data_IF_182326048783
#
_entry.id   IF_182326048783
#
_cell.length_a   1.000
_cell.length_b   1.000
_cell.length_c   1.000
_cell.angle_alpha   90.00
_cell.angle_beta   90.00
_cell.angle_gamma   90.00
#
_symmetry.space_group_name_H-M   'P 1'
#
loop_
_entity.id
_entity.type
_entity.pdbx_description
1 polymer ?
#
# COMPACT_ATOMS: atom_id res chain seq x y z
N UNK A 1 5.25 16.06 20.57
CA UNK A 1 4.54 15.35 19.95
C UNK A 1 3.82 14.39 21.11
N UNK A 2 2.91 14.20 21.28
CA UNK A 2 1.79 13.62 22.48
C UNK A 2 1.91 11.89 22.50
N UNK A 3 1.97 11.31 23.24
CA UNK A 3 2.49 9.71 23.20
C UNK A 3 1.06 9.56 22.23
N UNK A 4 0.03 9.72 22.29
CA UNK A 4 -0.53 9.23 21.61
C UNK A 4 -0.87 9.41 20.45
N UNK A 5 -0.45 10.87 19.76
CA UNK A 5 -0.39 11.13 18.28
C UNK A 5 0.99 10.44 18.08
N UNK A 6 1.45 9.47 18.23
CA UNK A 6 3.09 8.45 18.24
C UNK A 6 2.72 7.34 18.24
N UNK A 7 1.32 6.95 18.90
CA UNK A 7 0.70 5.05 19.21
C UNK A 7 -0.03 5.13 17.79
N UNK A 8 -0.74 6.45 17.00
CA UNK A 8 -1.39 6.51 15.89
C UNK A 8 -0.89 6.52 15.07
N UNK A 9 0.38 7.49 14.91
CA UNK A 9 1.35 6.80 13.72
C UNK A 9 2.14 5.61 13.96
N UNK A 10 2.13 4.71 14.84
CA UNK A 10 2.69 3.50 14.13
C UNK A 10 1.86 2.13 13.88
N UNK A 11 0.23 2.46 14.33
CA UNK A 11 -0.60 2.25 14.17
C UNK A 11 -0.97 2.08 12.17
N UNK A 12 -1.08 3.56 12.16
CA UNK A 12 -1.21 3.71 11.03
C UNK A 12 0.06 3.17 9.71
N UNK A 13 1.16 3.20 10.00
CA UNK A 13 2.30 2.26 9.34
C UNK A 13 1.92 0.99 9.72
N UNK A 14 1.68 0.33 10.42
CA UNK A 14 1.70 -1.25 10.52
C UNK A 14 0.49 -1.24 9.38
N UNK A 15 -0.54 -0.46 9.51
CA UNK A 15 -1.59 -0.70 8.48
C UNK A 15 -1.15 -1.00 7.51
N UNK A 16 -0.10 0.05 6.93
CA UNK A 16 0.37 0.45 5.66
C UNK A 16 1.51 -0.57 5.26
N UNK A 17 2.03 -1.27 5.98
CA UNK A 17 2.67 -2.22 6.30
C UNK A 17 1.63 -3.74 5.98
N UNK A 18 1.07 -4.14 6.56
CA UNK A 18 0.39 -4.94 6.16
C UNK A 18 -0.59 -5.12 4.43
N UNK A 19 -0.57 -3.75 4.35
CA UNK A 19 -1.95 -3.68 3.16
C UNK A 19 -0.59 -3.75 2.32
N UNK A 20 0.18 -3.74 2.20
CA UNK A 20 1.59 -3.78 1.12
C UNK A 20 1.89 -4.96 1.11
N UNK A 21 1.87 -6.12 1.90
CA UNK A 21 2.37 -7.09 2.20
C UNK A 21 1.29 -8.30 1.60
N UNK A 22 -0.04 -7.28 2.00
CA UNK A 22 -1.42 -8.19 1.30
C UNK A 22 -1.98 -7.86 -0.06
N UNK A 23 -1.24 -6.68 -0.51
CA UNK A 23 -1.55 -6.27 -1.63
C UNK A 23 -0.51 -7.12 -2.73
N UNK A 24 0.95 -7.58 -2.33
CA UNK A 24 1.63 -8.20 -3.11
C UNK A 24 1.66 -9.60 -3.20
N UNK A 25 0.65 -9.94 -1.88
CA UNK A 25 0.63 -11.79 -1.98
C UNK A 25 -0.64 -11.68 -3.26
N UNK A 26 -1.57 -11.00 -2.93
CA UNK A 26 -2.80 -11.10 -4.07
C UNK A 26 -2.36 -10.67 -5.77
N UNK A 27 -1.47 -10.23 -5.67
CA UNK A 27 -0.08 -10.47 -7.06
C UNK A 27 0.31 -11.67 -7.27
N UNK A 28 1.08 -11.89 -6.28
CA UNK A 28 1.75 -13.96 -6.68
C UNK A 28 0.94 -14.27 -6.84
N UNK A 29 -0.35 -14.36 -6.03
CA UNK A 29 -1.30 -15.49 -6.33
C UNK A 29 -2.13 -15.74 -7.77
N UNK A 30 -2.59 -14.41 -7.77
CA UNK A 30 -3.39 -14.22 -9.50
C UNK A 30 -2.25 -14.53 -10.14
N UNK A 31 -0.71 -13.89 -10.18
CA UNK A 31 -0.11 -14.05 -11.21
C UNK A 31 0.16 -15.15 -11.59
N UNK A 32 0.42 -16.23 -11.12
CA UNK A 32 0.67 -17.63 -10.86
C UNK A 32 -0.81 -18.42 -11.52
N UNK A 33 -1.95 -17.92 -11.70
CA UNK A 33 -2.98 -18.11 -12.40
C UNK A 33 -3.51 -17.15 -13.29
N UNK A 34 -3.41 -16.05 -13.86
CA UNK A 34 -4.23 -15.74 -14.68
C UNK A 34 -3.13 -14.21 -15.41
N UNK A 35 -1.81 -14.14 -15.38
CA UNK A 35 -1.18 -13.37 -15.80
C UNK A 35 -1.23 -12.29 -15.79
N UNK A 36 -2.37 -11.36 -16.78
CA UNK A 36 -2.55 -10.16 -16.55
C UNK A 36 -3.77 -9.74 -16.17
N UNK A 37 -4.58 -10.29 -15.73
CA UNK A 37 -5.83 -10.03 -14.66
C UNK A 37 -5.27 -9.22 -13.70
N UNK A 38 -4.26 -10.34 -13.41
CA UNK A 38 -3.68 -10.71 -11.32
C UNK A 38 -2.87 -9.32 -11.29
N UNK A 39 -1.99 -8.70 -12.37
CA UNK A 39 -1.68 -7.10 -12.31
C UNK A 39 -2.52 -6.29 -11.93
N UNK A 40 -3.78 -6.69 -12.92
CA UNK A 40 -4.65 -5.33 -13.02
C UNK A 40 -5.77 -5.46 -11.58
N UNK A 41 -5.45 -6.81 -11.00
CA UNK A 41 -6.53 -6.60 -9.77
C UNK A 41 -6.01 -6.24 -8.39
N UNK A 42 -4.27 -6.99 -8.58
CA UNK A 42 -3.67 -5.96 -7.50
C UNK A 42 -3.42 -4.10 -7.47
N UNK A 43 -3.56 -3.99 -8.99
CA UNK A 43 -3.55 -2.14 -8.77
C UNK A 43 -4.84 -1.70 -8.84
N UNK A 44 -6.08 -2.31 -8.43
CA UNK A 44 -6.88 -2.30 -7.88
C UNK A 44 -7.07 -2.19 -6.56
N UNK A 45 -6.95 -3.17 -6.36
CA UNK A 45 -6.67 -3.67 -4.59
C UNK A 45 -5.77 -2.02 -3.86
N UNK A 46 -4.61 -2.25 -4.55
CA UNK A 46 -3.81 -0.81 -4.04
C UNK A 46 -4.42 0.46 -4.07
N UNK A 47 -5.76 0.74 -5.36
CA UNK A 47 -5.75 1.75 -6.17
C UNK A 47 -7.61 1.96 -4.58
N UNK A 48 -7.84 1.20 -4.12
CA UNK A 48 -9.16 0.91 -3.19
C UNK A 48 -8.09 1.52 -1.34
N UNK A 49 -7.31 0.61 -1.24
CA UNK A 49 -6.87 0.71 -0.09
C UNK A 49 -6.11 2.34 -0.07
N UNK A 50 -5.30 2.72 -1.29
CA UNK A 50 -4.56 4.06 -0.91
C UNK A 50 -6.20 5.15 -0.64
N UNK A 51 -6.80 5.14 -0.84
CA UNK A 51 -8.25 5.57 -0.81
C UNK A 51 -8.74 5.60 0.51
N UNK A 52 -8.58 4.16 1.31
CA UNK A 52 -9.05 4.02 2.77
C UNK A 52 -7.87 4.69 3.55
N UNK A 53 -6.63 4.62 3.27
CA UNK A 53 -5.50 5.06 3.93
C UNK A 53 -5.52 6.97 3.97
N UNK A 54 -5.83 7.42 2.87
CA UNK A 54 -6.08 8.62 3.05
C UNK A 54 -7.28 9.39 3.31
N UNK A 55 -8.26 8.45 3.66
CA UNK A 55 -10.00 8.50 4.68
C UNK A 55 -9.13 8.72 5.99
N UNK A 56 -8.49 7.85 6.49
CA UNK A 56 -7.88 7.84 7.83
C UNK A 56 -6.63 9.07 7.94
N UNK A 57 -5.95 8.81 7.45
CA UNK A 57 -4.86 10.46 7.16
C UNK A 57 -5.76 11.41 7.28
N UNK A 58 -7.34 11.97 6.94
CA UNK A 58 -8.05 12.70 7.03
C UNK A 58 -8.33 12.94 7.77
N UNK A 59 -8.79 11.87 8.60
CA UNK A 59 -9.39 11.78 9.99
C UNK A 59 -8.27 12.03 11.12
N UNK A 60 -7.19 11.97 11.09
CA UNK A 60 -6.00 12.54 11.99
C UNK A 60 -5.31 13.50 11.50
N UNK A 61 -5.97 14.37 10.66
CA UNK A 61 -5.18 16.03 10.38
C UNK A 61 -3.90 15.42 10.10
N UNK A 62 -3.63 14.57 9.57
CA UNK A 62 -2.18 14.45 9.22
C UNK A 62 -1.52 15.25 7.25
N UNK A 63 -0.71 16.14 7.80
CA UNK A 63 -0.20 17.05 7.04
C UNK A 63 -0.46 16.26 5.51
N UNK A 64 -0.66 16.97 4.36
CA UNK A 64 -0.27 16.58 3.22
C UNK A 64 0.43 15.92 2.17
N UNK A 65 1.56 17.35 3.10
CA UNK A 65 2.97 16.74 2.45
C UNK A 65 3.72 14.95 3.09
N UNK A 66 3.32 14.57 3.93
CA UNK A 66 3.54 13.39 4.36
C UNK A 66 2.86 12.50 3.94
N UNK A 67 1.58 12.67 3.65
CA UNK A 67 0.97 11.33 2.91
C UNK A 67 1.51 11.16 1.19
N UNK A 68 1.89 12.47 0.66
CA UNK A 68 2.42 12.46 -0.58
C UNK A 68 3.50 11.92 -0.86
N UNK A 69 4.73 11.84 0.43
CA UNK A 69 6.15 11.66 0.52
C UNK A 69 5.78 9.83 0.83
N UNK A 70 4.80 9.09 1.39
CA UNK A 70 4.40 8.36 1.90
C UNK A 70 4.31 7.54 1.10
N UNK A 71 3.16 7.83 -0.15
CA UNK A 71 2.42 7.74 -0.99
C UNK A 71 3.82 7.05 -1.97
N UNK A 72 4.88 8.03 -2.40
CA UNK A 72 5.53 7.91 -3.19
C UNK A 72 6.64 6.81 -2.88
N UNK A 73 7.28 6.93 -1.42
CA UNK A 73 8.02 5.83 -1.27
C UNK A 73 7.26 4.38 -1.65
N UNK A 74 6.01 4.34 -0.93
CA UNK A 74 5.20 3.34 -1.46
C UNK A 74 4.89 2.51 -2.63
N UNK A 75 4.86 3.76 -3.20
CA UNK A 75 4.31 3.29 -4.93
C UNK A 75 6.31 2.84 -5.64
N UNK A 76 7.19 3.29 -5.56
CA UNK A 76 8.56 3.09 -5.82
C UNK A 76 8.73 1.85 -4.94
N UNK A 77 8.43 1.20 -4.06
CA UNK A 77 8.45 -0.31 -3.31
C UNK A 77 7.67 -0.76 -3.95
N UNK A 78 6.04 -0.71 -4.39
CA UNK A 78 5.63 -1.45 -4.67
C UNK A 78 5.40 -2.04 -6.31
N UNK A 79 5.92 -0.93 -6.83
CA UNK A 79 6.23 -1.10 -8.24
C UNK A 79 6.84 -2.32 -8.65
N UNK A 80 8.36 -2.11 -8.32
CA UNK A 80 9.59 -2.99 -8.89
C UNK A 80 9.20 -4.27 -8.18
N UNK A 81 8.52 -4.51 -6.71
CA UNK A 81 8.27 -6.04 -6.23
C UNK A 81 7.17 -6.51 -7.02
N UNK A 82 6.20 -5.96 -7.14
CA UNK A 82 4.54 -6.06 -8.12
C UNK A 82 5.39 -6.97 -9.24
N UNK A 83 5.98 -5.94 -10.25
CA UNK A 83 6.75 -6.38 -11.54
C UNK A 83 7.54 -7.84 -11.34
N UNK A 84 8.32 -7.85 -10.10
CA UNK A 84 9.49 -9.04 -10.03
C UNK A 84 8.19 -10.11 -9.38
N UNK A 85 7.58 -9.91 -8.54
CA UNK A 85 6.37 -10.97 -7.99
C UNK A 85 5.68 -11.52 -9.76
N UNK A 86 5.40 -10.66 -10.51
CA UNK A 86 4.82 -10.77 -11.66
C UNK A 86 5.12 -11.49 -12.35
N UNK A 87 6.23 -11.48 -12.84
CA UNK A 87 7.11 -11.84 -13.81
C UNK A 87 8.28 -12.70 -13.59
N UNK A 88 8.19 -13.62 -12.28
CA UNK A 88 9.03 -14.49 -12.17
C UNK A 88 9.70 -14.74 -13.04
N UNK A 89 11.70 -14.38 -12.80
CA UNK A 89 12.31 -15.65 -14.33
C UNK A 89 12.28 -16.82 -13.88
#
# INVERSE_FOLDING_TARGET
MTEEKKMQYVHLTLCKVAMLLFGLNLVRTLSIHHDQLGFLIGFIGYSLVSIHVRTLEKKWEIPKKYVWISLGIFALIFLPLAYWLAFPR
#
